data_IF_628666186609
#
_entry.id   IF_628666186609
#
_cell.length_a   1.000
_cell.length_b   1.000
_cell.length_c   1.000
_cell.angle_alpha   90.00
_cell.angle_beta   90.00
_cell.angle_gamma   90.00
#
_symmetry.space_group_name_H-M   'P 1'
#
loop_
_entity.id
_entity.type
_entity.pdbx_description
1 polymer ?
#
# COMPACT_ATOMS: atom_id res chain seq x y z
N UNK A 1 -1.90 -20.46 -17.47
CA UNK A 1 -2.43 -18.78 -17.36
C UNK A 1 -2.44 -17.98 -15.85
N UNK A 2 -2.15 -16.58 -15.98
CA UNK A 2 -1.83 -15.96 -14.54
C UNK A 2 -3.11 -15.97 -14.39
N UNK A 3 -3.37 -16.24 -12.89
CA UNK A 3 -4.15 -15.72 -11.82
C UNK A 3 -4.40 -14.37 -11.50
N UNK A 4 -4.88 -13.83 -12.31
CA UNK A 4 -5.16 -11.84 -11.85
C UNK A 4 -5.35 -11.94 -10.36
N UNK A 5 -6.54 -12.44 -10.07
CA UNK A 5 -7.15 -12.36 -8.64
C UNK A 5 -6.31 -12.89 -7.97
N UNK A 6 -5.70 -14.06 -7.67
CA UNK A 6 -4.46 -14.61 -7.20
C UNK A 6 -3.20 -13.63 -7.08
N UNK A 7 -3.20 -13.15 -8.02
CA UNK A 7 -1.85 -12.01 -7.64
C UNK A 7 -2.41 -10.55 -7.13
N UNK A 8 -3.22 -10.48 -7.56
CA UNK A 8 -3.99 -8.97 -6.62
C UNK A 8 -3.51 -9.84 -4.96
N UNK A 9 -4.06 -10.43 -4.76
CA UNK A 9 -4.10 -11.05 -3.48
C UNK A 9 -2.69 -11.10 -2.89
N UNK A 10 -2.34 -11.83 -3.22
CA UNK A 10 -0.44 -11.68 -3.23
C UNK A 10 -0.02 -10.35 -3.21
N UNK A 11 -0.19 -9.31 -4.05
CA UNK A 11 0.31 -7.89 -3.74
C UNK A 11 -0.16 -7.05 -2.67
N UNK A 12 -1.70 -7.46 -2.18
CA UNK A 12 -1.64 -6.80 -0.90
C UNK A 12 -1.11 -7.00 0.05
N UNK A 13 -1.27 -8.70 0.27
CA UNK A 13 -0.42 -9.07 0.94
C UNK A 13 1.01 -8.59 1.50
N UNK A 14 1.79 -9.01 0.12
CA UNK A 14 3.53 -8.44 0.33
C UNK A 14 3.43 -6.62 0.67
N UNK A 15 2.20 -6.11 -0.03
CA UNK A 15 2.57 -4.75 0.62
C UNK A 15 1.93 -4.36 2.33
N UNK A 16 0.85 -4.97 3.01
CA UNK A 16 0.77 -4.90 3.84
C UNK A 16 1.93 -5.49 4.86
N UNK A 17 2.87 -6.84 4.65
CA UNK A 17 3.85 -7.14 5.35
C UNK A 17 5.42 -5.91 5.45
N UNK A 18 5.82 -5.54 3.79
CA UNK A 18 6.21 -4.41 3.94
C UNK A 18 6.07 -3.23 4.79
N UNK A 19 4.87 -2.39 4.36
CA UNK A 19 4.17 -1.21 5.31
C UNK A 19 4.52 -1.47 6.85
N UNK A 20 4.29 -3.22 7.15
CA UNK A 20 4.81 -3.18 8.59
C UNK A 20 5.93 -3.24 8.96
N UNK A 21 6.89 -3.99 8.21
CA UNK A 21 8.48 -4.03 8.36
C UNK A 21 8.71 -2.08 8.50
N UNK A 22 8.31 -1.20 7.57
CA UNK A 22 8.85 0.23 7.65
C UNK A 22 8.12 0.73 8.69
N UNK A 23 7.09 0.62 9.54
CA UNK A 23 6.36 1.31 10.50
C UNK A 23 6.34 0.53 12.03
N UNK A 24 7.00 -0.25 12.22
CA UNK A 24 7.08 -0.89 13.04
C UNK A 24 7.59 0.02 14.53
N UNK A 25 7.64 0.79 14.51
CA UNK A 25 8.45 1.29 15.84
C UNK A 25 7.24 2.43 15.77
N UNK A 26 5.88 2.84 14.32
CA UNK A 26 5.50 4.10 15.02
C UNK A 26 4.07 3.49 15.77
N UNK A 27 3.73 4.85 16.13
CA UNK A 27 2.18 4.11 16.30
C UNK A 27 0.69 3.62 15.22
N UNK A 28 0.40 3.05 15.48
CA UNK A 28 -0.69 2.54 15.11
C UNK A 28 -1.08 3.61 13.96
N UNK A 29 -1.99 4.93 14.33
CA UNK A 29 -2.44 6.20 13.34
C UNK A 29 -1.65 6.35 12.09
N UNK A 30 -0.14 6.50 12.62
CA UNK A 30 0.63 6.45 11.59
C UNK A 30 1.09 5.44 10.69
N UNK A 31 0.91 4.05 11.26
CA UNK A 31 1.41 3.16 10.43
C UNK A 31 0.25 2.97 9.57
N UNK A 32 -1.10 3.03 9.47
CA UNK A 32 -2.00 3.06 9.04
C UNK A 32 -2.26 4.27 7.91
N UNK A 33 -1.48 5.53 8.36
CA UNK A 33 -1.69 6.48 6.73
C UNK A 33 -0.18 6.20 6.24
N UNK A 34 0.73 5.77 6.38
CA UNK A 34 1.91 5.51 5.48
C UNK A 34 0.97 3.87 4.85
N UNK A 35 0.68 2.92 4.96
CA UNK A 35 -0.14 2.12 4.51
C UNK A 35 -1.16 2.42 3.27
N UNK A 36 -1.44 3.48 3.87
CA UNK A 36 -2.96 4.13 2.52
C UNK A 36 -2.16 5.16 1.65
N UNK A 37 -0.77 5.65 1.83
CA UNK A 37 -0.12 6.29 1.02
C UNK A 37 0.41 5.71 0.08
N UNK A 38 0.89 4.25 0.28
CA UNK A 38 1.68 3.23 -0.41
C UNK A 38 0.69 2.19 -0.97
N UNK A 39 -0.63 2.29 -0.72
CA UNK A 39 -1.48 1.59 -1.50
C UNK A 39 -2.18 2.78 -2.63
N UNK A 40 -2.34 3.85 -2.14
CA UNK A 40 -2.24 4.82 -3.19
C UNK A 40 -1.57 4.78 -4.35
N UNK A 41 -0.29 5.27 -3.87
CA UNK A 41 1.06 5.18 -4.91
C UNK A 41 0.86 3.79 -5.85
N UNK A 42 0.42 2.42 -5.31
CA UNK A 42 0.24 1.77 -6.11
C UNK A 42 -0.60 1.50 -6.97
N UNK A 43 -1.85 2.02 -7.04
CA UNK A 43 -3.08 2.45 -7.45
C UNK A 43 -3.18 3.23 -8.58
N UNK A 44 -2.69 5.05 -8.32
CA UNK A 44 -2.27 5.81 -9.17
C UNK A 44 -1.18 5.72 -10.06
N UNK A 45 -0.26 4.89 -9.66
CA UNK A 45 0.93 4.94 -10.24
C UNK A 45 1.75 6.41 -10.73
N UNK A 46 1.60 6.81 -9.68
CA UNK A 46 2.11 8.47 -9.52
C UNK A 46 2.58 9.13 -8.18
N UNK A 47 3.35 9.94 -8.00
CA UNK A 47 3.82 10.39 -6.94
C UNK A 47 3.02 11.60 -6.88
N UNK A 48 2.21 12.10 -7.13
CA UNK A 48 1.72 13.76 -7.26
C UNK A 48 0.67 12.66 -6.09
N UNK A 49 0.77 13.52 -4.60
CA UNK A 49 0.08 12.97 -3.38
C UNK A 49 -1.27 13.69 -3.67
N UNK A 50 -1.88 14.72 -4.20
CA UNK A 50 -3.39 15.02 -5.01
C UNK A 50 -3.94 13.77 -5.29
N UNK A 51 -2.87 12.98 -6.24
CA UNK A 51 -3.59 11.73 -6.97
C UNK A 51 -3.99 10.73 -5.68
N UNK A 52 -2.79 10.47 -5.47
CA UNK A 52 -2.68 9.48 -3.68
C UNK A 52 -3.33 9.47 -2.92
N UNK A 53 -4.07 10.69 -2.83
CA UNK A 53 -5.38 10.85 -1.72
C UNK A 53 -6.56 10.82 -2.37
N UNK A 54 -6.86 10.94 -3.85
CA UNK A 54 -7.84 10.43 -4.46
C UNK A 54 -8.13 9.12 -4.50
N UNK A 55 -7.00 8.00 -4.67
CA UNK A 55 -7.61 6.73 -4.56
C UNK A 55 -8.00 5.87 -3.53
#
# INVERSE_FOLDING_TARGET
MINYSRLIYKLKRNLSTFSNKITKNLTKPKSKFFFQVLYGLLENQTVLLSEISRA
#
